data_IF_587082458527
#
_entry.id   IF_587082458527
#
_cell.length_a   1.000
_cell.length_b   1.000
_cell.length_c   1.000
_cell.angle_alpha   90.00
_cell.angle_beta   90.00
_cell.angle_gamma   90.00
#
_symmetry.space_group_name_H-M   'P 1'
#
loop_
_entity.id
_entity.type
_entity.pdbx_description
1 polymer ?
#
# COMPACT_ATOMS: atom_id res chain seq x y z
N UNK A 1 18.07 -15.55 -4.30
CA UNK A 1 18.51 -13.98 -4.17
C UNK A 1 17.19 -13.58 -4.09
N UNK A 2 17.06 -13.25 -3.08
CA UNK A 2 16.02 -12.63 -1.71
C UNK A 2 14.60 -11.58 -2.92
N UNK A 3 13.85 -11.85 -3.27
CA UNK A 3 12.47 -11.09 -3.70
C UNK A 3 12.18 -10.53 -2.24
N UNK A 4 12.68 -10.07 -1.42
CA UNK A 4 11.66 -9.14 -0.14
C UNK A 4 11.39 -8.13 -1.19
N UNK A 5 10.32 -8.92 -1.06
CA UNK A 5 9.30 -7.53 -0.81
C UNK A 5 8.88 -6.37 0.21
N UNK A 6 9.36 -4.82 -0.60
CA UNK A 6 9.28 -4.15 0.41
C UNK A 6 8.70 -3.68 1.51
N UNK A 7 7.15 -4.31 1.56
CA UNK A 7 6.35 -4.33 2.24
C UNK A 7 6.35 -5.81 2.90
N UNK A 8 6.21 -5.99 4.68
CA UNK A 8 5.66 -7.06 5.19
C UNK A 8 4.10 -7.44 6.14
N UNK A 9 3.82 -8.37 5.74
CA UNK A 9 2.34 -8.70 6.38
C UNK A 9 2.15 -8.46 7.60
N UNK A 10 0.97 -7.63 8.45
CA UNK A 10 0.95 -7.22 10.18
C UNK A 10 1.94 -5.98 10.63
N UNK A 11 2.60 -5.52 8.96
CA UNK A 11 3.80 -4.30 9.95
C UNK A 11 2.96 -3.30 9.14
N UNK A 12 3.02 -1.74 9.26
CA UNK A 12 2.83 -0.46 9.60
C UNK A 12 3.45 0.06 8.77
N UNK A 13 2.96 1.00 7.60
CA UNK A 13 4.05 1.69 6.71
C UNK A 13 3.62 3.04 6.90
N UNK A 14 4.25 3.98 6.34
CA UNK A 14 4.06 5.41 6.01
C UNK A 14 4.63 5.63 4.80
N UNK A 15 2.88 5.59 3.74
CA UNK A 15 2.87 5.63 2.80
C UNK A 15 2.05 7.07 2.17
N UNK A 16 2.56 7.37 0.87
CA UNK A 16 1.91 8.53 0.51
C UNK A 16 0.93 7.49 -0.87
N UNK A 17 -0.09 8.21 -0.93
CA UNK A 17 -1.06 7.78 -1.90
C UNK A 17 -1.01 8.97 -2.88
N UNK A 18 -0.16 8.04 -4.37
CA UNK A 18 -0.03 8.47 -5.29
C UNK A 18 -1.21 8.95 -6.59
N UNK A 19 -2.61 7.88 -6.50
CA UNK A 19 -3.72 7.99 -7.04
C UNK A 19 -4.45 7.08 -6.57
N UNK A 20 -5.55 6.95 -7.04
CA UNK A 20 -7.22 6.60 -6.69
C UNK A 20 -7.44 6.09 -7.84
N UNK A 21 -7.97 4.61 -7.66
CA UNK A 21 -8.22 4.17 -8.56
C UNK A 21 -10.11 4.47 -8.54
N UNK A 22 -10.91 4.50 -9.82
CA UNK A 22 -12.27 4.55 -9.72
C UNK A 22 -13.05 4.01 -8.57
N UNK A 23 -13.06 3.21 -8.35
CA UNK A 23 -13.75 2.12 -7.25
C UNK A 23 -13.44 3.46 -5.94
N UNK A 24 -12.85 3.98 -5.68
CA UNK A 24 -12.49 4.46 -4.68
C UNK A 24 -10.66 3.64 -3.50
N UNK A 25 -10.38 2.96 -4.11
CA UNK A 25 -9.12 2.44 -3.59
C UNK A 25 -7.83 3.61 -3.76
N UNK A 26 -6.91 3.76 -3.03
CA UNK A 26 -6.01 4.60 -3.35
C UNK A 26 -5.03 3.69 -3.62
N UNK A 27 -3.72 4.12 -4.09
CA UNK A 27 -2.47 3.16 -4.81
C UNK A 27 -1.74 4.30 -4.34
N UNK A 28 -1.02 3.52 -3.54
CA UNK A 28 0.65 4.22 -2.72
C UNK A 28 1.72 3.47 -3.21
N UNK A 29 2.91 3.58 -3.36
CA UNK A 29 3.46 3.09 -4.07
C UNK A 29 5.16 2.88 -3.07
N UNK A 30 5.54 1.69 -3.25
CA UNK A 30 6.38 1.75 -1.99
C UNK A 30 7.86 1.42 -2.52
N UNK A 31 8.70 1.82 -3.11
CA UNK A 31 9.83 1.07 -3.86
C UNK A 31 9.56 0.99 -5.00
N UNK A 32 8.21 1.29 -5.79
CA UNK A 32 8.07 0.56 -7.06
C UNK A 32 7.43 -0.87 -6.83
N UNK A 33 6.96 -1.13 -5.19
CA UNK A 33 5.74 -1.69 -5.06
C UNK A 33 4.71 -1.35 -5.13
N UNK A 34 2.92 -1.88 -5.35
CA UNK A 34 2.13 -1.74 -5.28
C UNK A 34 1.42 -1.66 -3.89
N UNK A 35 0.47 -1.11 -3.45
CA UNK A 35 -0.27 -1.24 -2.22
C UNK A 35 -1.30 -0.91 -2.79
N UNK A 36 -3.20 -1.56 -2.52
CA UNK A 36 -3.52 -0.79 -2.49
C UNK A 36 -4.16 -0.99 -1.22
N UNK A 37 -5.05 0.34 -0.85
CA UNK A 37 -5.64 0.96 0.71
C UNK A 37 -7.01 1.44 -0.02
N UNK A 38 -8.02 0.81 0.54
CA UNK A 38 -8.89 1.39 0.38
C UNK A 38 -9.60 2.70 1.57
N UNK A 39 -10.22 3.69 1.09
CA UNK A 39 -10.89 4.69 1.77
C UNK A 39 -9.48 5.49 2.34
N UNK A 40 -9.11 6.12 1.09
CA UNK A 40 -7.56 6.95 0.99
C UNK A 40 -7.87 7.81 -0.19
N UNK A 41 -7.29 9.17 -0.04
CA UNK A 41 -7.06 10.21 -0.89
C UNK A 41 -6.14 10.32 -1.60
N UNK A 42 -6.03 11.03 -2.68
CA UNK A 42 -4.81 11.25 -3.30
C UNK A 42 -3.89 12.37 -3.01
N UNK A 43 -2.64 12.50 -2.56
CA UNK A 43 -2.01 13.48 -2.10
C UNK A 43 -1.92 13.24 -0.59
N UNK A 44 -2.70 12.39 -0.09
CA UNK A 44 -2.37 12.06 1.33
C UNK A 44 -1.52 10.68 1.72
N UNK A 45 -0.83 10.97 2.81
CA UNK A 45 0.29 10.79 3.75
C UNK A 45 -0.33 9.97 5.15
N UNK A 46 -0.37 8.81 4.81
CA UNK A 46 -0.93 7.77 5.90
C UNK A 46 -0.53 7.00 6.41
N UNK A 47 -0.63 6.53 7.09
CA UNK A 47 0.41 5.11 7.72
C UNK A 47 -1.05 3.95 7.51
N UNK A 48 -0.50 3.13 6.77
CA UNK A 48 -1.04 1.81 6.33
C UNK A 48 -0.45 0.61 6.87
N UNK A 49 -1.37 0.33 7.18
CA UNK A 49 -1.30 -2.00 7.98
C UNK A 49 -1.47 -2.70 6.91
N UNK A 50 -0.17 -3.05 6.45
CA UNK A 50 0.03 -4.55 5.02
C UNK A 50 -0.69 -5.79 5.65
N UNK A 51 -2.08 -5.97 5.41
CA UNK A 51 -2.57 -7.30 6.07
C UNK A 51 -2.38 -8.86 5.24
N UNK A 52 -1.93 -7.89 3.47
CA UNK A 52 -1.39 -9.54 2.82
C UNK A 52 -0.53 -8.87 1.94
N UNK A 53 0.79 -9.39 1.43
CA UNK A 53 1.40 -9.67 0.76
C UNK A 53 1.60 -10.39 -0.51
N UNK A 54 1.47 -10.36 -1.57
CA UNK A 54 1.19 -10.70 -2.54
C UNK A 54 2.37 -10.62 -3.68
N UNK A 55 2.77 -11.73 -4.67
CA UNK A 55 3.37 -11.84 -5.42
C UNK A 55 4.05 -10.36 -6.40
N UNK A 56 3.25 -9.43 -6.92
CA UNK A 56 3.32 -8.16 -7.36
C UNK A 56 2.74 -7.30 -6.41
N UNK A 57 1.91 -6.89 -5.32
CA UNK A 57 1.40 -5.79 -5.48
C UNK A 57 1.17 -6.62 -3.19
N UNK A 58 0.19 -5.56 -3.13
CA UNK A 58 0.17 -5.62 -1.66
C UNK A 58 -1.31 -4.92 -1.45
N UNK A 59 -2.18 -5.84 -0.10
CA UNK A 59 -3.17 -4.62 0.15
C UNK A 59 -2.67 -4.71 1.56
N UNK A 60 -3.23 -3.00 1.78
CA UNK A 60 -3.22 -2.62 2.74
C UNK A 60 -4.55 -1.77 3.31
N UNK A 61 -4.55 -1.62 4.80
CA UNK A 61 -5.67 -0.79 5.00
C UNK A 61 -5.42 0.44 6.06
N UNK A 62 -6.53 1.31 5.79
CA UNK A 62 -5.59 2.58 7.06
C UNK A 62 -5.48 1.75 8.56
N UNK A 63 -4.59 2.44 9.22
CA UNK A 63 -4.03 1.91 10.36
C UNK A 63 -4.54 2.81 11.50
#
# INVERSE_FOLDING_TARGET
MQSNAPVEAGKTYEVTIEDIAREGDGIARVSGFVVFVPDTKVDDEVTIKVTKVMSKFAFGELA
#
